data_IF_553144007426
#
_entry.id   IF_553144007426
#
_cell.length_a   1.000
_cell.length_b   1.000
_cell.length_c   1.000
_cell.angle_alpha   90.00
_cell.angle_beta   90.00
_cell.angle_gamma   90.00
#
_symmetry.space_group_name_H-M   'P 1'
#
loop_
_entity.id
_entity.type
_entity.pdbx_description
1 polymer ?
#
# COMPACT_ATOMS: atom_id res chain seq x y z
N UNK A 1 6.02 11.24 7.25
CA UNK A 1 5.95 10.08 6.24
C UNK A 1 5.73 8.34 6.53
N UNK A 2 4.87 8.27 7.31
CA UNK A 2 4.54 6.92 8.05
C UNK A 2 3.55 6.09 6.22
N UNK A 3 2.58 6.87 6.31
CA UNK A 3 1.76 6.12 4.80
C UNK A 3 2.63 5.86 4.21
N UNK A 4 3.75 6.64 2.87
CA UNK A 4 4.28 5.96 2.13
C UNK A 4 4.98 4.63 2.84
N UNK A 5 6.13 5.09 3.91
CA UNK A 5 6.83 3.53 4.55
C UNK A 5 5.76 2.46 4.63
N UNK A 6 4.53 2.51 5.16
CA UNK A 6 4.00 1.42 5.11
C UNK A 6 3.79 0.75 4.41
N UNK A 7 3.46 1.96 2.66
CA UNK A 7 2.56 1.38 1.71
C UNK A 7 3.59 0.95 1.19
N UNK A 8 5.02 0.99 1.00
CA UNK A 8 6.15 0.45 0.05
C UNK A 8 6.97 -0.50 0.81
N UNK A 9 7.06 -0.47 2.51
CA UNK A 9 7.85 -1.11 2.75
C UNK A 9 6.99 -2.72 3.98
N UNK A 10 6.09 -2.64 4.02
CA UNK A 10 5.49 -3.68 4.54
C UNK A 10 4.62 -3.96 4.01
N UNK A 11 3.19 -2.88 3.52
CA UNK A 11 2.21 -3.51 2.25
C UNK A 11 2.99 -3.74 0.90
N UNK A 12 4.25 -3.42 0.61
CA UNK A 12 4.97 -3.95 -0.66
C UNK A 12 3.91 -3.17 -1.79
N UNK A 13 3.26 -2.51 -2.12
CA UNK A 13 2.23 -1.89 -3.11
C UNK A 13 2.52 -0.48 -3.68
N UNK A 14 3.89 -0.25 -3.44
CA UNK A 14 4.34 0.68 -4.40
C UNK A 14 5.73 0.12 -4.01
N UNK A 15 6.81 1.52 -5.11
CA UNK A 15 7.96 1.94 -5.10
C UNK A 15 8.68 3.00 -3.90
N UNK A 16 9.08 3.31 -3.33
CA UNK A 16 10.04 4.35 -2.61
C UNK A 16 11.05 4.60 -3.64
N UNK A 17 10.73 6.36 -3.70
CA UNK A 17 12.23 6.83 -5.05
C UNK A 17 13.09 7.36 -3.65
N UNK A 18 14.34 6.92 -4.49
CA UNK A 18 15.38 7.45 -3.80
C UNK A 18 15.91 8.77 -3.80
N UNK A 19 16.30 9.02 -2.47
CA UNK A 19 16.88 10.66 -2.49
C UNK A 19 17.89 10.72 -2.59
N UNK A 20 18.48 11.73 -2.70
CA UNK A 20 20.10 12.13 -2.11
C UNK A 20 20.06 12.33 -0.78
N UNK A 21 21.39 11.16 0.02
CA UNK A 21 21.59 11.55 1.26
C UNK A 21 21.90 12.70 1.32
N UNK A 22 22.37 13.47 1.18
CA UNK A 22 23.24 14.85 1.83
C UNK A 22 22.15 15.75 1.36
N UNK A 23 21.11 16.26 0.23
CA UNK A 23 20.39 17.05 -0.06
C UNK A 23 18.90 17.06 0.18
N UNK A 24 18.89 15.58 -0.02
CA UNK A 24 17.09 15.21 0.64
C UNK A 24 16.38 15.05 -0.68
N UNK A 25 16.76 15.31 -2.01
CA UNK A 25 16.45 15.73 -2.82
C UNK A 25 15.43 14.46 -3.72
N UNK A 26 15.06 14.62 -4.84
CA UNK A 26 14.89 13.42 -5.95
C UNK A 26 15.41 14.11 -7.20
N UNK A 27 16.07 13.59 -7.56
CA UNK A 27 16.19 13.81 -9.22
C UNK A 27 15.69 13.24 -10.14
N UNK A 28 15.62 13.61 -11.61
CA UNK A 28 14.93 13.09 -12.67
C UNK A 28 14.99 11.04 -12.60
N UNK A 29 16.52 11.11 -12.59
CA UNK A 29 16.93 9.92 -12.60
C UNK A 29 16.42 9.12 -11.70
N UNK A 30 16.18 9.30 -10.28
CA UNK A 30 15.72 8.66 -9.82
C UNK A 30 14.50 8.08 -9.34
N UNK A 31 13.19 9.33 -10.09
CA UNK A 31 12.23 9.21 -10.43
C UNK A 31 12.00 8.19 -11.30
N UNK A 32 12.79 8.40 -12.85
CA UNK A 32 12.54 7.71 -13.89
C UNK A 32 13.01 6.29 -13.49
N UNK A 33 14.16 5.63 -12.45
CA UNK A 33 14.08 4.32 -12.49
C UNK A 33 13.18 3.77 -11.11
N UNK A 34 12.44 4.78 -10.70
CA UNK A 34 11.26 3.88 -9.70
C UNK A 34 10.11 4.04 -10.80
N UNK A 35 9.63 4.51 -11.44
CA UNK A 35 8.37 4.57 -12.65
C UNK A 35 9.12 2.94 -13.30
N UNK A 36 10.10 3.18 -14.08
CA UNK A 36 10.60 1.75 -14.56
C UNK A 36 10.25 0.59 -13.94
N UNK A 37 10.90 0.49 -12.49
CA UNK A 37 10.68 -0.78 -11.88
C UNK A 37 9.36 -0.93 -11.70
N UNK A 38 8.15 0.20 -11.66
CA UNK A 38 6.81 -0.25 -11.91
C UNK A 38 5.92 -0.80 -12.71
N UNK A 39 6.63 -0.25 -14.15
CA UNK A 39 5.69 0.02 -15.02
C UNK A 39 6.27 -1.47 -15.83
N UNK A 40 7.91 -2.07 -15.88
CA UNK A 40 8.30 -3.12 -16.22
C UNK A 40 7.61 -4.22 -15.64
N UNK A 41 6.78 -4.92 -16.86
CA UNK A 41 6.76 -6.72 -16.75
C UNK A 41 7.66 -7.75 -16.37
N UNK A 42 9.02 -7.25 -16.48
CA UNK A 42 10.07 -8.25 -16.53
C UNK A 42 10.63 -8.11 -15.11
N UNK A 43 10.22 -6.99 -14.48
CA UNK A 43 11.11 -5.95 -13.14
C UNK A 43 10.39 -7.14 -12.28
N UNK A 44 11.22 -7.92 -11.00
CA UNK A 44 10.36 -8.70 -10.06
C UNK A 44 9.83 -7.95 -8.81
N UNK A 45 9.70 -6.87 -8.98
CA UNK A 45 9.83 -5.78 -7.64
C UNK A 45 8.38 -5.07 -8.11
N UNK A 46 8.43 -4.79 -9.22
CA UNK A 46 7.26 -4.28 -10.40
C UNK A 46 5.92 -5.68 -10.37
N UNK A 47 6.14 -6.57 -10.51
CA UNK A 47 5.56 -8.10 -10.14
C UNK A 47 4.96 -7.98 -9.03
N UNK A 48 5.82 -7.79 -7.95
CA UNK A 48 5.83 -8.14 -6.39
C UNK A 48 4.81 -6.90 -6.25
N UNK A 49 5.23 -6.01 -6.38
CA UNK A 49 4.16 -4.74 -6.37
C UNK A 49 2.61 -4.86 -6.75
N UNK A 50 2.60 -5.06 -7.98
CA UNK A 50 1.07 -5.06 -8.80
C UNK A 50 0.43 -6.54 -7.94
N UNK A 51 1.10 -7.46 -8.06
CA UNK A 51 0.72 -8.72 -7.24
C UNK A 51 -0.01 -8.10 -5.72
N UNK A 52 0.84 -7.58 -4.83
CA UNK A 52 0.29 -7.29 -3.43
C UNK A 52 -0.85 -5.73 -3.89
N UNK A 53 -0.84 -5.24 -4.48
CA UNK A 53 -1.54 -4.24 -5.18
C UNK A 53 -3.44 -5.13 -5.27
N UNK A 54 -2.87 -6.16 -5.77
CA UNK A 54 -4.32 -6.41 -6.35
C UNK A 54 -5.21 -7.26 -5.33
N UNK A 55 -4.28 -7.98 -4.13
CA UNK A 55 -4.45 -8.37 -2.89
C UNK A 55 -5.32 -7.41 -2.15
N UNK A 56 -4.56 -6.45 -1.98
CA UNK A 56 -5.32 -5.32 -1.05
C UNK A 56 -6.25 -4.20 -1.65
N UNK A 57 -6.20 -4.44 -3.12
CA UNK A 57 -7.75 -4.08 -4.14
C UNK A 57 -9.03 -5.01 -3.35
N UNK A 58 -8.90 -6.02 -3.73
CA UNK A 58 -9.48 -6.89 -3.45
C UNK A 58 -10.26 -7.44 -1.99
N UNK A 59 -8.95 -7.05 -1.27
CA UNK A 59 -9.47 -6.95 0.24
C UNK A 59 -10.55 -5.99 0.96
N UNK A 60 -10.05 -4.56 0.52
CA UNK A 60 -10.40 -3.22 0.66
C UNK A 60 -11.88 -3.06 -0.13
N UNK A 61 -11.79 -3.92 -1.74
CA UNK A 61 -13.42 -4.17 -1.89
C UNK A 61 -14.13 -5.15 -1.81
N UNK A 62 -14.04 -5.95 -0.86
CA UNK A 62 -14.77 -6.98 -0.53
C UNK A 62 -16.02 -6.48 0.11
N UNK A 63 -17.36 -7.28 0.09
CA UNK A 63 -18.00 -6.40 0.36
C UNK A 63 -18.53 -6.38 1.69
N UNK A 64 -17.84 -7.21 2.28
CA UNK A 64 -18.06 -7.80 3.86
C UNK A 64 -17.02 -7.26 4.77
N UNK A 65 -15.67 -6.47 3.98
CA UNK A 65 -15.18 -6.20 4.88
C UNK A 65 -15.45 -4.82 5.73
N UNK A 66 -16.22 -4.15 4.96
CA UNK A 66 -16.83 -2.97 5.30
C UNK A 66 -18.11 -2.87 7.00
N UNK A 67 -19.21 -3.90 6.49
CA UNK A 67 -20.01 -4.03 6.95
C UNK A 67 -19.56 -5.15 8.28
N UNK A 68 -18.73 -6.06 7.83
CA UNK A 68 -18.07 -6.67 9.68
C UNK A 68 -17.73 -6.39 10.57
N UNK A 69 -16.94 -5.27 10.26
CA UNK A 69 -16.35 -4.03 10.44
C UNK A 69 -17.49 -3.30 11.76
N UNK A 70 -17.87 -2.50 10.94
CA UNK A 70 -19.15 -1.41 11.48
C UNK A 70 -20.29 -3.07 12.37
N UNK A 71 -20.97 -3.80 12.01
CA UNK A 71 -21.74 -5.03 12.43
C UNK A 71 -20.77 -5.72 14.19
N UNK A 72 -19.30 -5.67 13.63
CA UNK A 72 -18.90 -6.26 15.14
C UNK A 72 -19.05 -5.20 16.26
N UNK A 73 -18.58 -3.58 15.72
CA UNK A 73 -19.09 -2.44 16.43
C UNK A 73 -20.25 -2.55 17.20
N UNK A 74 -21.45 -2.54 16.16
CA UNK A 74 -22.49 -2.30 16.80
C UNK A 74 -22.95 -3.62 17.64
N UNK A 75 -22.58 -4.40 17.69
CA UNK A 75 -22.79 -5.92 18.32
C UNK A 75 -22.23 -5.55 19.71
N UNK A 76 -20.84 -5.41 20.07
CA UNK A 76 -20.24 -5.11 21.09
C UNK A 76 -21.11 -3.71 21.71
N UNK A 77 -21.46 -2.73 21.22
CA UNK A 77 -22.31 -1.88 21.88
C UNK A 77 -23.23 -1.95 22.70
N UNK A 78 -24.08 -3.56 21.96
CA UNK A 78 -25.01 -3.82 22.15
C UNK A 78 -25.30 -4.60 23.50
N UNK A 79 -23.95 -5.24 23.74
CA UNK A 79 -23.29 -5.87 24.89
C UNK A 79 -23.06 -4.78 26.03
N UNK A 80 -22.57 -3.74 26.18
CA UNK A 80 -22.25 -3.07 26.96
C UNK A 80 -23.81 -2.58 27.48
N UNK A 81 -25.00 -2.41 26.92
CA UNK A 81 -26.38 -1.63 27.09
C UNK A 81 -27.27 -2.80 27.88
N UNK A 82 -26.88 -3.86 27.53
CA UNK A 82 -27.34 -5.35 28.07
C UNK A 82 -27.30 -5.76 29.47
#
# INVERSE_FOLDING_TARGET
IINAKIMGRNLKVGVEVKKGEEDGLFTKESICEAVKIVMDDENETGREVRTNHEKLRNLLLSHDLESSCVDGFCEKLQELVR
#
